data_IF_770936376183
#
_entry.id   IF_770936376183
#
_cell.length_a   1.000
_cell.length_b   1.000
_cell.length_c   1.000
_cell.angle_alpha   90.00
_cell.angle_beta   90.00
_cell.angle_gamma   90.00
#
_symmetry.space_group_name_H-M   'P 1'
#
loop_
_entity.id
_entity.type
_entity.pdbx_description
1 polymer ?
#
# COMPACT_ATOMS: atom_id res chain seq x y z
N UNK A 1 8.11 2.82 5.93
CA UNK A 1 6.62 2.60 5.51
C UNK A 1 5.99 2.42 7.31
N UNK A 2 6.73 1.87 8.04
CA UNK A 2 6.27 1.79 9.55
C UNK A 2 6.31 3.06 10.40
N UNK A 3 6.59 4.29 9.95
CA UNK A 3 6.72 5.52 11.07
C UNK A 3 5.71 6.28 10.14
N UNK A 4 4.68 5.21 9.63
CA UNK A 4 3.53 6.55 8.36
C UNK A 4 2.45 7.04 9.38
N UNK A 5 2.11 8.06 9.56
CA UNK A 5 0.84 8.42 10.56
C UNK A 5 -0.19 7.64 10.44
N UNK A 6 -0.06 7.64 8.58
CA UNK A 6 -1.84 6.41 8.87
C UNK A 6 -2.05 5.09 9.23
N UNK A 7 -1.14 4.54 9.60
CA UNK A 7 -0.92 3.38 10.20
C UNK A 7 -1.21 3.04 11.85
N UNK A 8 -2.15 1.99 11.83
CA UNK A 8 -2.71 2.28 13.25
C UNK A 8 -2.32 0.51 13.67
N UNK A 9 -2.26 0.27 14.90
CA UNK A 9 -1.80 -0.73 15.48
C UNK A 9 -0.83 -1.63 15.15
N UNK A 10 0.17 -0.94 14.17
CA UNK A 10 1.15 -2.21 13.46
C UNK A 10 0.57 -2.19 11.88
N UNK A 11 -0.39 -2.02 12.06
CA UNK A 11 -0.93 -2.67 10.29
C UNK A 11 -0.59 -1.02 9.36
N UNK A 12 -0.71 -1.79 8.29
CA UNK A 12 -0.24 -0.79 7.38
C UNK A 12 -1.93 -0.01 6.44
N UNK A 13 -1.76 1.69 6.71
CA UNK A 13 -3.14 1.76 5.99
C UNK A 13 -2.70 2.19 5.01
N UNK A 14 -3.18 2.59 3.28
CA UNK A 14 -3.05 3.28 2.57
C UNK A 14 -4.17 3.84 2.17
N UNK A 15 -3.96 4.97 1.16
CA UNK A 15 -4.64 5.34 0.17
C UNK A 15 -4.81 4.93 -0.97
N UNK A 16 -5.57 4.20 -1.32
CA UNK A 16 -5.36 3.91 -3.09
C UNK A 16 -5.99 3.82 -3.54
N UNK A 17 -6.03 4.15 -5.06
CA UNK A 17 -6.52 4.22 -6.26
C UNK A 17 -7.37 3.18 -6.53
N UNK A 18 -8.78 3.32 -6.70
CA UNK A 18 -9.71 2.21 -7.16
C UNK A 18 -9.72 2.30 -8.94
N UNK A 19 -10.25 3.48 -8.91
CA UNK A 19 -10.44 3.68 -10.57
C UNK A 19 -10.18 5.41 -10.64
N UNK A 20 -9.70 5.93 -11.94
CA UNK A 20 -9.80 7.00 -12.29
C UNK A 20 -10.72 8.25 -11.27
N UNK A 21 -10.37 9.28 -10.59
CA UNK A 21 -11.08 10.18 -9.74
C UNK A 21 -11.95 9.44 -8.22
N UNK A 22 -11.47 8.17 -8.16
CA UNK A 22 -11.85 7.29 -7.26
C UNK A 22 -10.88 6.63 -6.14
N UNK A 23 -10.72 7.53 -4.94
CA UNK A 23 -9.82 7.18 -3.93
C UNK A 23 -10.46 6.37 -2.60
N UNK A 24 -9.56 5.01 -2.20
CA UNK A 24 -10.20 4.27 -0.92
C UNK A 24 -9.22 5.02 -0.02
N UNK A 25 -9.47 5.37 0.95
CA UNK A 25 -8.75 6.05 2.19
C UNK A 25 -8.84 4.77 3.16
N UNK A 26 -7.37 4.92 4.02
CA UNK A 26 -7.20 4.20 5.19
C UNK A 26 -7.33 2.24 5.27
N UNK A 27 -7.59 1.90 3.82
CA UNK A 27 -7.15 0.76 3.62
C UNK A 27 -6.05 -0.51 3.93
N UNK A 28 -6.68 -0.93 5.34
CA UNK A 28 -5.75 -2.11 5.89
C UNK A 28 -5.27 -2.74 4.86
N UNK A 29 -3.45 -3.13 4.38
CA UNK A 29 -3.12 -3.63 3.96
C UNK A 29 -1.88 -4.41 4.31
N UNK A 30 -2.40 -5.94 4.05
CA UNK A 30 -0.84 -6.88 4.57
C UNK A 30 0.12 -6.58 3.73
N UNK A 31 1.29 -7.10 5.13
CA UNK A 31 2.61 -7.03 4.43
C UNK A 31 3.28 -7.59 3.51
N UNK A 32 2.57 -9.35 3.29
CA UNK A 32 2.66 -10.30 2.42
C UNK A 32 2.56 -9.33 0.68
N UNK A 33 1.10 -8.66 1.10
CA UNK A 33 0.92 -7.65 -0.59
C UNK A 33 1.76 -6.41 -0.84
N UNK A 34 2.12 -6.10 0.31
CA UNK A 34 2.92 -5.00 -0.09
C UNK A 34 4.18 -4.94 -0.31
N UNK A 35 5.35 -6.04 -0.35
CA UNK A 35 6.37 -6.77 -0.31
C UNK A 35 6.23 -7.51 -1.71
N UNK A 36 4.90 -8.25 -2.07
CA UNK A 36 4.61 -8.89 -3.83
C UNK A 36 4.56 -7.38 -4.67
N UNK A 37 3.79 -6.20 -4.39
CA UNK A 37 4.09 -5.05 -4.65
C UNK A 37 5.29 -4.77 -5.10
N UNK A 38 6.28 -4.46 -4.09
CA UNK A 38 7.44 -3.92 -4.16
C UNK A 38 8.61 -4.73 -5.63
N UNK A 39 8.12 -5.86 -5.37
CA UNK A 39 9.03 -7.11 -6.48
C UNK A 39 8.45 -6.70 -7.46
N UNK A 40 7.11 -6.86 -7.59
CA UNK A 40 6.53 -7.01 -8.86
C UNK A 40 7.09 -4.66 -10.03
N UNK A 41 6.80 -4.11 -8.98
CA UNK A 41 7.63 -2.56 -9.81
C UNK A 41 9.13 -2.67 -10.15
N UNK A 42 9.79 -3.37 -8.92
CA UNK A 42 11.50 -3.65 -8.91
C UNK A 42 11.14 -4.39 -10.29
N UNK A 43 10.82 -5.52 -10.70
CA UNK A 43 11.56 -6.43 -11.66
C UNK A 43 10.33 -5.63 -13.46
N UNK A 44 9.90 -4.44 -13.07
CA UNK A 44 9.23 -3.71 -14.31
C UNK A 44 9.73 -2.57 -14.92
N UNK A 45 10.72 -2.05 -13.70
CA UNK A 45 11.57 -0.86 -14.24
C UNK A 45 12.83 -1.32 -14.37
N UNK A 46 13.36 -2.81 -14.80
CA UNK A 46 14.07 -3.13 -15.34
C UNK A 46 13.79 -3.51 -17.24
#
# INVERSE_FOLDING_TARGET
MKADKKNQKGEFRFSLLESVGQACYDITVDKEAVEESFMFYKERME
#
